data_IF_566475716412
#
_entry.id   IF_566475716412
#
_cell.length_a   1.000
_cell.length_b   1.000
_cell.length_c   1.000
_cell.angle_alpha   90.00
_cell.angle_beta   90.00
_cell.angle_gamma   90.00
#
_symmetry.space_group_name_H-M   'P 1'
#
loop_
_entity.id
_entity.type
_entity.pdbx_description
1 polymer ?
#
# COMPACT_ATOMS: atom_id res chain seq x y z
N UNK A 1 16.93 -7.66 0.30
CA UNK A 1 15.54 -7.51 -0.43
C UNK A 1 15.59 -8.85 -0.72
N UNK A 2 14.05 -9.25 0.09
CA UNK A 2 13.43 -10.52 -0.16
C UNK A 2 12.95 -10.48 -1.18
N UNK A 3 13.52 -11.65 -1.76
CA UNK A 3 12.47 -12.17 -2.79
C UNK A 3 11.60 -13.52 -2.11
N UNK A 4 10.45 -13.95 -2.42
CA UNK A 4 9.79 -14.15 -2.34
C UNK A 4 9.77 -15.45 -3.04
N UNK A 5 9.46 -16.40 -2.45
CA UNK A 5 9.64 -18.30 -2.99
C UNK A 5 8.52 -19.17 -2.25
N UNK A 6 7.30 -19.44 -2.78
CA UNK A 6 6.87 -20.56 -2.45
C UNK A 6 7.75 -21.67 -1.14
N UNK A 7 7.55 -21.14 0.24
CA UNK A 7 7.96 -22.01 0.55
C UNK A 7 7.13 -22.82 1.75
N UNK A 8 7.14 -24.05 2.03
CA UNK A 8 6.06 -25.02 2.52
C UNK A 8 5.83 -24.48 4.10
N UNK A 9 5.46 -23.19 4.39
CA UNK A 9 4.92 -23.01 5.74
C UNK A 9 3.67 -23.22 6.45
N UNK A 10 2.95 -23.69 5.35
CA UNK A 10 1.61 -23.98 5.67
C UNK A 10 1.19 -25.20 6.34
N UNK A 11 2.13 -26.35 6.71
CA UNK A 11 1.83 -27.27 7.35
C UNK A 11 2.50 -26.58 8.80
N UNK A 12 2.94 -25.80 9.33
CA UNK A 12 3.89 -25.40 10.69
C UNK A 12 2.44 -25.16 11.32
N UNK A 13 2.82 -25.37 12.77
CA UNK A 13 1.54 -24.74 13.34
C UNK A 13 1.87 -22.91 13.96
N UNK A 14 0.68 -22.33 13.54
CA UNK A 14 0.89 -20.73 13.66
C UNK A 14 1.50 -20.69 15.58
N UNK A 15 2.35 -19.71 15.63
CA UNK A 15 3.27 -19.25 16.95
C UNK A 15 2.37 -18.77 18.05
N UNK A 16 1.96 -19.53 18.90
CA UNK A 16 0.29 -18.64 20.21
C UNK A 16 1.03 -17.14 20.87
N UNK A 17 2.47 -16.86 20.84
CA UNK A 17 2.88 -15.68 21.56
C UNK A 17 4.10 -15.70 20.74
N UNK A 18 4.48 -13.98 21.03
CA UNK A 18 5.66 -13.21 20.54
C UNK A 18 6.77 -13.98 20.97
N UNK A 19 7.09 -14.63 21.90
CA UNK A 19 8.59 -15.49 22.53
C UNK A 19 8.59 -16.81 21.25
N UNK A 20 7.60 -17.49 21.02
CA UNK A 20 7.86 -18.59 20.20
C UNK A 20 7.82 -18.41 18.86
N UNK A 21 7.25 -17.14 18.28
CA UNK A 21 7.56 -16.54 17.24
C UNK A 21 8.82 -15.91 16.73
N UNK A 22 9.16 -15.65 18.01
CA UNK A 22 10.57 -15.03 17.67
C UNK A 22 11.72 -16.07 17.82
N UNK A 23 11.73 -16.52 18.64
CA UNK A 23 12.49 -18.18 18.55
C UNK A 23 12.19 -18.81 17.28
N UNK A 24 11.15 -18.97 16.62
CA UNK A 24 10.93 -19.46 15.67
C UNK A 24 11.55 -19.45 14.07
N UNK A 25 11.38 -17.99 14.38
CA UNK A 25 11.91 -16.85 13.19
C UNK A 25 13.43 -17.02 13.63
N UNK A 26 14.40 -16.86 14.88
CA UNK A 26 15.58 -17.07 15.31
C UNK A 26 16.74 -17.91 14.85
N UNK A 27 15.78 -19.10 15.09
CA UNK A 27 16.54 -20.48 14.61
C UNK A 27 16.27 -20.98 13.44
N UNK A 28 15.54 -20.55 12.88
CA UNK A 28 15.15 -20.79 11.09
C UNK A 28 13.83 -21.76 11.13
N UNK A 29 12.83 -22.05 12.12
CA UNK A 29 12.09 -22.88 11.92
C UNK A 29 10.82 -22.38 11.49
N UNK A 30 10.72 -21.36 11.61
CA UNK A 30 9.52 -20.27 10.58
C UNK A 30 10.53 -19.33 9.77
N UNK A 31 10.85 -19.57 8.22
CA UNK A 31 11.73 -18.75 7.68
C UNK A 31 11.05 -17.90 6.56
N UNK A 32 9.63 -17.11 6.81
CA UNK A 32 8.94 -16.46 5.54
C UNK A 32 9.35 -15.92 4.28
N UNK A 33 10.81 -15.68 4.02
CA UNK A 33 10.95 -15.43 2.47
C UNK A 33 12.37 -15.56 2.80
N UNK A 34 12.88 -15.53 1.69
CA UNK A 34 14.51 -16.12 1.26
C UNK A 34 15.74 -15.61 2.00
N UNK A 35 15.58 -14.62 2.31
CA UNK A 35 16.56 -13.98 3.29
C UNK A 35 16.75 -14.51 4.46
N UNK A 36 15.13 -15.13 5.11
CA UNK A 36 15.12 -15.95 6.30
C UNK A 36 15.73 -16.85 5.95
N UNK A 37 16.24 -17.71 4.87
CA UNK A 37 17.16 -18.95 5.53
C UNK A 37 18.47 -18.63 5.46
N UNK A 38 18.93 -17.91 5.16
CA UNK A 38 20.11 -17.29 5.63
C UNK A 38 20.93 -17.17 6.96
N UNK A 39 21.28 -18.06 7.66
CA UNK A 39 21.97 -17.91 9.45
C UNK A 39 22.25 -16.07 9.55
N UNK A 40 23.08 -15.59 8.60
CA UNK A 40 23.59 -14.24 9.05
C UNK A 40 22.21 -13.20 8.87
N UNK A 41 21.57 -13.38 8.20
CA UNK A 41 19.99 -12.64 8.29
C UNK A 41 19.38 -13.01 9.42
N UNK A 42 18.80 -14.37 9.73
CA UNK A 42 18.73 -14.55 11.45
C UNK A 42 19.51 -13.85 12.45
N UNK A 43 20.89 -14.06 12.54
CA UNK A 43 21.53 -13.10 13.57
C UNK A 43 21.20 -11.44 13.67
N UNK A 44 21.65 -11.25 12.57
CA UNK A 44 21.06 -9.94 12.18
C UNK A 44 19.36 -9.50 12.66
N UNK A 45 18.74 -10.50 12.69
CA UNK A 45 17.51 -10.03 13.63
C UNK A 45 17.69 -10.30 14.73
N UNK A 46 18.61 -11.06 15.39
CA UNK A 46 18.72 -11.59 16.97
C UNK A 46 19.10 -10.37 17.58
N UNK A 47 20.14 -9.53 16.73
CA UNK A 47 20.86 -8.25 17.10
C UNK A 47 19.99 -7.18 17.15
N UNK A 48 19.43 -7.23 16.74
CA UNK A 48 18.30 -5.50 16.45
C UNK A 48 17.20 -5.64 17.38
N UNK A 49 16.83 -7.43 17.78
CA UNK A 49 15.51 -7.43 18.80
C UNK A 49 16.87 -6.64 20.23
N UNK A 50 17.68 -7.51 20.50
CA UNK A 50 18.36 -7.00 21.21
C UNK A 50 18.83 -5.81 21.26
N UNK A 51 18.73 -4.99 20.44
CA UNK A 51 18.99 -3.70 20.65
C UNK A 51 17.92 -2.51 20.89
N UNK A 52 16.81 -3.83 20.40
CA UNK A 52 15.19 -2.64 20.52
C UNK A 52 14.19 -3.96 20.84
N UNK A 53 14.30 -4.37 22.39
CA UNK A 53 13.93 -5.10 22.76
C UNK A 53 12.19 -5.53 23.09
N UNK A 54 12.15 -4.28 23.79
CA UNK A 54 10.54 -3.95 23.97
C UNK A 54 9.41 -3.91 22.68
N UNK A 55 9.79 -3.36 21.65
CA UNK A 55 9.28 -2.88 20.71
C UNK A 55 9.21 -4.21 20.14
N UNK A 56 10.35 -4.58 19.49
CA UNK A 56 10.35 -6.23 18.82
C UNK A 56 9.45 -6.85 19.98
N UNK A 57 9.47 -7.16 21.14
CA UNK A 57 8.77 -7.92 21.95
C UNK A 57 7.02 -7.87 21.18
N UNK A 58 6.61 -6.61 21.92
CA UNK A 58 5.69 -5.98 21.67
C UNK A 58 4.70 -6.24 20.57
N UNK A 59 5.47 -6.08 19.38
CA UNK A 59 5.50 -6.39 17.74
C UNK A 59 4.97 -7.59 17.64
N UNK A 60 6.50 -8.64 17.85
CA UNK A 60 6.03 -10.26 17.58
C UNK A 60 4.39 -10.83 18.63
N UNK A 61 4.41 -10.05 19.71
CA UNK A 61 3.41 -10.20 20.48
C UNK A 61 1.73 -10.07 19.74
N UNK A 62 1.94 -8.99 19.70
CA UNK A 62 0.86 -8.09 18.19
C UNK A 62 0.74 -9.63 16.98
N UNK A 63 1.79 -9.52 16.48
CA UNK A 63 1.44 -10.50 15.32
C UNK A 63 1.26 -11.81 15.57
N UNK A 64 1.64 -12.87 16.72
CA UNK A 64 1.13 -13.55 17.05
C UNK A 64 -0.21 -14.29 17.81
N UNK A 65 -1.00 -12.72 17.92
CA UNK A 65 -2.58 -12.60 18.12
C UNK A 65 -3.38 -12.75 16.39
N UNK A 66 -2.37 -12.24 15.29
CA UNK A 66 -3.27 -12.36 14.14
C UNK A 66 -3.65 -13.58 13.67
N UNK A 67 -5.23 -13.77 13.27
CA UNK A 67 -5.85 -15.20 13.15
C UNK A 67 -4.99 -15.52 11.25
N UNK A 68 -4.23 -14.79 10.68
CA UNK A 68 -3.68 -15.13 9.42
C UNK A 68 -2.28 -14.43 9.49
N UNK A 69 -1.34 -14.69 10.84
CA UNK A 69 -0.01 -14.62 11.02
C UNK A 69 0.78 -15.06 9.73
N UNK A 70 0.77 -16.26 9.61
CA UNK A 70 1.26 -17.20 8.76
C UNK A 70 1.23 -16.71 7.21
N UNK A 71 0.03 -16.31 6.78
CA UNK A 71 -0.16 -15.59 5.24
C UNK A 71 0.52 -14.38 4.99
N UNK A 72 0.52 -13.65 6.35
CA UNK A 72 1.10 -12.49 6.64
C UNK A 72 2.78 -12.33 6.33
N UNK A 73 2.58 -13.00 7.00
CA UNK A 73 4.86 -13.57 7.04
C UNK A 73 4.80 -14.31 5.54
N UNK A 74 4.48 -14.66 4.91
CA UNK A 74 4.66 -15.26 3.55
C UNK A 74 4.57 -14.24 2.47
N UNK A 75 3.74 -13.22 2.53
CA UNK A 75 3.38 -11.71 1.65
C UNK A 75 4.33 -10.85 2.02
N UNK A 76 4.75 -10.54 3.72
CA UNK A 76 5.28 -9.46 3.91
C UNK A 76 6.38 -10.51 4.90
N UNK A 77 7.66 -11.46 4.33
CA UNK A 77 8.31 -11.26 5.01
C UNK A 77 9.49 -10.72 5.73
N UNK A 78 9.65 -9.32 5.21
CA UNK A 78 10.02 -8.53 5.99
C UNK A 78 9.49 -7.83 7.86
N UNK A 79 8.38 -8.50 7.99
CA UNK A 79 7.20 -7.81 8.93
C UNK A 79 7.91 -7.86 10.78
N UNK A 80 8.20 -9.40 10.81
CA UNK A 80 9.03 -9.42 11.84
C UNK A 80 9.80 -8.25 12.28
N UNK A 81 10.79 -7.78 11.29
CA UNK A 81 11.57 -6.70 10.86
C UNK A 81 10.88 -5.25 11.34
N UNK A 82 10.15 -5.48 10.90
CA UNK A 82 9.46 -3.82 10.38
C UNK A 82 10.43 -2.71 11.07
N UNK A 83 9.59 -2.37 12.91
CA UNK A 83 10.27 -1.66 13.51
C UNK A 83 12.01 -1.47 13.41
N UNK A 84 12.70 -2.44 13.03
CA UNK A 84 14.50 -2.30 13.17
C UNK A 84 14.82 -1.56 11.50
N UNK A 85 13.83 -0.74 11.23
CA UNK A 85 14.12 0.06 10.36
C UNK A 85 13.21 1.77 10.03
N UNK A 86 13.38 3.12 9.37
CA UNK A 86 12.60 3.91 9.00
C UNK A 86 11.65 3.18 8.16
N UNK A 87 10.06 3.48 8.34
CA UNK A 87 8.88 2.85 7.64
C UNK A 87 8.00 3.69 7.52
N UNK A 88 6.83 4.25 6.43
CA UNK A 88 6.01 5.06 5.85
C UNK A 88 6.20 6.34 5.10
N UNK A 89 6.44 7.33 6.51
CA UNK A 89 7.06 8.42 6.45
C UNK A 89 8.81 8.39 7.14
N UNK A 90 9.15 9.44 7.12
CA UNK A 90 10.96 10.10 7.59
C UNK A 90 10.52 10.63 9.05
N UNK A 91 8.97 10.90 9.43
CA UNK A 91 8.79 11.40 10.37
C UNK A 91 8.29 10.07 11.28
N UNK A 92 7.99 8.79 11.14
CA UNK A 92 7.36 8.01 11.76
C UNK A 92 8.59 7.51 13.01
N UNK A 93 8.28 7.28 13.99
CA UNK A 93 9.07 6.92 14.98
C UNK A 93 8.15 5.35 15.27
N UNK A 94 9.11 4.96 16.44
CA UNK A 94 8.94 3.27 16.55
C UNK A 94 8.01 3.19 16.95
N UNK A 95 7.52 3.94 18.11
CA UNK A 95 5.82 3.82 19.04
C UNK A 95 4.20 3.94 18.03
N UNK A 96 4.48 4.67 17.14
CA UNK A 96 4.06 5.22 16.20
C UNK A 96 3.48 4.38 15.24
N UNK A 97 4.91 3.75 14.65
CA UNK A 97 5.10 2.23 13.46
C UNK A 97 4.61 1.26 13.95
N UNK A 98 4.41 0.63 15.36
CA UNK A 98 3.79 -0.31 16.33
C UNK A 98 2.68 -0.17 16.32
N UNK A 99 1.79 0.87 16.48
CA UNK A 99 0.57 1.38 16.39
C UNK A 99 -0.25 1.21 15.27
N UNK A 100 0.59 1.44 14.39
CA UNK A 100 -0.16 1.84 12.97
C UNK A 100 0.13 0.43 12.79
N UNK A 101 0.88 -0.61 12.74
CA UNK A 101 1.13 -1.90 11.88
C UNK A 101 -0.22 -2.75 12.87
N UNK A 102 -0.13 -2.46 13.89
CA UNK A 102 -1.20 -3.22 14.56
C UNK A 102 -3.03 -2.94 14.12
N UNK A 103 -2.61 -1.28 14.14
CA UNK A 103 -4.03 -0.94 14.03
C UNK A 103 -4.31 -1.05 12.55
N UNK A 104 -3.47 -0.99 11.40
CA UNK A 104 -3.91 -1.99 9.89
C UNK A 104 -4.36 -3.30 9.95
N UNK A 105 -3.57 -4.20 10.75
CA UNK A 105 -4.20 -5.46 10.23
C UNK A 105 -5.04 -5.48 11.15
N UNK A 106 -5.37 -5.03 12.44
CA UNK A 106 -7.00 -5.53 12.74
C UNK A 106 -7.75 -4.74 12.35
N UNK A 107 -8.04 -3.58 12.03
CA UNK A 107 -9.42 -3.03 10.83
C UNK A 107 -9.40 -3.91 9.87
N UNK A 108 -8.19 -3.81 9.01
CA UNK A 108 -8.15 -4.85 7.74
C UNK A 108 -9.42 -6.31 7.83
N UNK A 109 -8.54 -7.06 9.17
CA UNK A 109 -9.11 -8.28 9.23
C UNK A 109 -10.37 -8.09 10.11
N UNK A 110 -10.95 -7.33 10.44
CA UNK A 110 -12.35 -6.84 11.42
C UNK A 110 -13.44 -6.01 9.99
N UNK A 111 -13.03 -5.16 9.14
CA UNK A 111 -13.53 -4.73 8.47
C UNK A 111 -13.77 -5.43 6.91
N UNK A 112 -12.86 -6.08 6.47
CA UNK A 112 -13.11 -6.79 5.30
C UNK A 112 -13.45 -8.11 4.73
N UNK A 113 -14.33 -8.04 4.07
CA UNK A 113 -15.11 -9.78 3.59
C UNK A 113 -13.87 -11.37 3.52
N UNK A 114 -14.25 -12.28 3.97
CA UNK A 114 -12.55 -13.50 4.07
C UNK A 114 -12.27 -13.35 2.58
N UNK A 115 -13.16 -13.31 1.84
CA UNK A 115 -12.11 -13.48 0.72
C UNK A 115 -11.39 -12.45 0.38
N UNK A 116 -12.12 -11.25 0.54
CA UNK A 116 -11.17 -9.93 -0.17
C UNK A 116 -9.93 -10.17 0.58
N UNK A 117 -9.50 -10.47 2.11
CA UNK A 117 -8.55 -10.21 3.26
C UNK A 117 -7.58 -11.38 3.07
N UNK A 118 -8.25 -12.53 2.36
CA UNK A 118 -7.40 -13.67 1.75
C UNK A 118 -6.55 -13.44 0.49
N UNK A 119 -7.35 -12.55 -0.30
CA UNK A 119 -6.67 -12.28 -1.65
C UNK A 119 -5.79 -11.01 -1.43
N UNK A 120 -6.31 -10.03 -0.40
CA UNK A 120 -5.05 -9.10 -0.48
C UNK A 120 -3.35 -9.81 0.40
N UNK A 121 -3.70 -10.82 1.17
CA UNK A 121 -2.62 -11.61 2.13
C UNK A 121 -2.33 -12.46 1.20
N UNK A 122 -2.22 -12.81 -0.30
CA UNK A 122 -1.90 -13.62 -0.75
C UNK A 122 -0.77 -12.94 -1.80
N UNK A 123 -0.04 -14.24 -2.05
CA UNK A 123 1.00 -13.47 -3.54
C UNK A 123 0.47 -12.59 -4.69
N UNK A 124 -0.63 -13.36 -5.32
CA UNK A 124 -1.50 -12.40 -6.71
C UNK A 124 -1.63 -11.39 -6.32
N UNK A 125 -2.36 -11.17 -4.85
CA UNK A 125 -3.44 -9.76 -4.46
C UNK A 125 -4.98 -10.72 -5.19
N UNK A 126 -5.51 -9.35 -4.92
CA UNK A 126 -7.33 -9.83 -5.41
C UNK A 126 -7.58 -8.73 -6.06
N UNK A 127 -8.28 -8.84 -7.51
CA UNK A 127 -8.75 -7.61 -8.14
C UNK A 127 -10.03 -7.36 -7.12
N UNK A 128 -9.90 -5.77 -7.15
CA UNK A 128 -10.83 -5.05 -6.78
C UNK A 128 -12.12 -4.74 -7.75
N UNK A 129 -11.86 -4.81 -9.18
CA UNK A 129 -12.91 -3.88 -10.17
C UNK A 129 -11.77 -4.26 -11.54
N UNK A 130 -12.88 -3.95 -12.63
CA UNK A 130 -12.15 -4.29 -13.38
C UNK A 130 -12.87 -3.31 -14.80
N UNK A 131 -12.31 -2.01 -15.05
CA UNK A 131 -13.05 -0.99 -15.62
C UNK A 131 -12.74 -1.09 -17.16
N UNK A 132 -13.91 -0.61 -18.10
CA UNK A 132 -14.13 -0.61 -19.68
C UNK A 132 -13.78 0.59 -19.60
N UNK A 133 -12.24 0.91 -20.76
CA UNK A 133 -12.28 2.22 -21.27
C UNK A 133 -12.65 2.00 -22.35
N UNK A 134 -12.05 3.51 -23.13
CA UNK A 134 -12.50 2.85 -24.74
C UNK A 134 -11.79 2.41 -25.42
N UNK A 135 -12.51 1.46 -26.77
CA UNK A 135 -12.39 1.04 -27.64
C UNK A 135 -12.55 -0.26 -26.76
N UNK A 136 -13.28 -0.60 -25.33
CA UNK A 136 -13.41 -2.26 -25.00
C UNK A 136 -11.85 -2.48 -24.06
N UNK A 137 -11.20 -1.72 -23.82
CA UNK A 137 -10.17 -2.15 -23.33
C UNK A 137 -10.11 -2.21 -22.05
N UNK A 138 -9.75 -3.25 -21.12
CA UNK A 138 -9.90 -3.68 -20.16
C UNK A 138 -8.45 -3.17 -19.33
N UNK A 139 -8.90 -2.79 -18.22
CA UNK A 139 -8.04 -2.47 -16.74
C UNK A 139 -8.49 -3.08 -15.40
N UNK A 140 -7.48 -3.35 -14.86
CA UNK A 140 -8.04 -4.05 -13.33
C UNK A 140 -6.74 -3.61 -11.80
N UNK A 141 -7.81 -2.86 -11.23
CA UNK A 141 -7.75 -2.56 -9.44
C UNK A 141 -7.19 -3.46 -9.08
N UNK A 142 -6.08 -3.55 -8.57
CA UNK A 142 -6.04 -5.25 -7.45
C UNK A 142 -5.38 -4.85 -6.72
N UNK A 143 -5.77 -5.42 -4.90
CA UNK A 143 -5.13 -5.25 -3.65
C UNK A 143 -4.36 -6.24 -3.38
N UNK A 144 -3.32 -5.92 -2.96
CA UNK A 144 -1.98 -6.99 -2.63
C UNK A 144 -1.32 -6.68 -1.64
N UNK A 145 -0.95 -7.14 -0.85
CA UNK A 145 0.55 -6.85 0.41
C UNK A 145 2.17 -7.24 -0.60
N UNK A 146 2.52 -6.15 -0.96
CA UNK A 146 3.87 -6.42 -1.98
C UNK A 146 5.27 -6.48 -1.21
N UNK A 147 5.97 -7.16 -0.60
CA UNK A 147 7.02 -7.10 -0.01
C UNK A 147 8.17 -6.30 -0.31
N UNK A 148 8.37 -5.64 -1.45
CA UNK A 148 9.16 -5.21 -2.28
C UNK A 148 8.29 -3.34 -1.94
N UNK A 149 7.41 -2.63 -1.45
CA UNK A 149 6.88 -1.59 -1.31
C UNK A 149 6.92 -1.66 0.11
N UNK A 150 7.09 -2.52 1.24
CA UNK A 150 7.37 -2.88 2.28
C UNK A 150 7.87 -1.73 3.18
N UNK A 151 8.26 -0.66 2.64
CA UNK A 151 8.75 0.72 3.35
C UNK A 151 8.13 1.54 3.01
N UNK A 152 6.40 1.59 2.18
CA UNK A 152 5.98 2.79 1.99
C UNK A 152 4.17 2.38 2.48
N UNK A 153 4.05 1.34 3.02
CA UNK A 153 3.46 0.52 3.64
C UNK A 153 2.35 -0.95 3.28
N UNK A 154 1.71 -1.05 4.09
CA UNK A 154 0.92 -2.46 4.52
C UNK A 154 0.49 -3.32 3.16
N UNK A 155 -0.65 -2.27 2.78
CA UNK A 155 -1.41 -2.67 1.55
C UNK A 155 -1.32 -1.34 0.23
N UNK A 156 -0.73 -2.39 -0.93
CA UNK A 156 -0.95 -1.72 -2.02
C UNK A 156 -1.84 -1.87 -3.00
N UNK A 157 -2.81 -0.99 -3.81
CA UNK A 157 -3.48 -0.90 -4.83
C UNK A 157 -2.52 -0.73 -6.21
N UNK A 158 -2.20 -2.03 -7.16
CA UNK A 158 -1.90 -2.14 -8.24
C UNK A 158 -3.02 -1.39 -9.93
N UNK A 159 -2.86 -0.67 -10.41
CA UNK A 159 -3.86 -0.58 -11.62
C UNK A 159 -2.71 -1.11 -13.06
N UNK A 160 -3.81 -1.99 -13.36
CA UNK A 160 -2.93 -3.15 -14.76
C UNK A 160 -3.88 -2.84 -15.72
N UNK A 161 -2.78 -3.44 -17.17
CA UNK A 161 -3.49 -3.29 -18.14
C UNK A 161 -3.88 -5.02 -18.58
N UNK A 162 -4.64 -5.58 -19.21
CA UNK A 162 -4.90 -6.65 -19.91
C UNK A 162 -4.22 -7.79 -20.06
N UNK A 163 -3.18 -7.34 -20.15
CA UNK A 163 -1.36 -8.23 -20.07
C UNK A 163 -1.38 -8.55 -18.43
N UNK A 164 -1.77 -7.45 -17.42
CA UNK A 164 -1.40 -7.85 -16.18
C UNK A 164 -0.01 -7.02 -15.94
N UNK A 165 -0.23 -5.94 -17.03
CA UNK A 165 1.09 -5.20 -16.95
C UNK A 165 1.00 -3.94 -16.20
N UNK A 166 1.75 -3.65 -14.77
CA UNK A 166 1.28 -2.73 -13.72
C UNK A 166 2.04 -1.61 -14.37
N UNK A 167 0.70 -0.43 -14.52
CA UNK A 167 0.86 0.78 -14.99
C UNK A 167 1.27 1.79 -14.13
N UNK A 168 0.57 1.72 -12.27
CA UNK A 168 1.10 2.57 -11.52
C UNK A 168 0.23 1.84 -10.18
N UNK A 169 1.26 2.16 -9.24
CA UNK A 169 0.68 0.93 -7.65
C UNK A 169 0.72 2.73 -6.66
N UNK A 170 0.35 2.70 -5.68
CA UNK A 170 0.18 2.96 -4.36
C UNK A 170 -0.26 2.09 -3.28
N UNK A 171 0.79 2.57 -2.34
CA UNK A 171 1.10 1.63 -1.29
C UNK A 171 0.33 2.44 0.00
N UNK A 172 -0.43 2.42 0.41
CA UNK A 172 -1.08 2.62 1.70
C UNK A 172 -0.96 1.78 3.33
N UNK A 173 -1.15 2.81 4.29
CA UNK A 173 -1.29 2.00 5.86
C UNK A 173 -2.73 2.62 6.27
N UNK A 174 -3.70 2.11 6.63
CA UNK A 174 -4.48 2.67 8.11
C UNK A 174 -3.96 2.77 9.06
N UNK A 175 -3.97 3.67 9.93
CA UNK A 175 -3.14 3.95 11.16
C UNK A 175 -4.47 4.91 11.91
N UNK A 176 -3.87 5.50 13.24
CA UNK A 176 -4.10 6.49 13.71
C UNK A 176 -3.19 7.83 13.91
N UNK A 177 -3.43 9.08 13.68
CA UNK A 177 -2.58 9.97 12.76
C UNK A 177 -2.98 11.46 13.80
N UNK A 178 -2.16 12.29 14.23
CA UNK A 178 -3.18 13.45 14.96
C UNK A 178 -4.32 12.94 15.14
N UNK A 179 -4.73 12.04 16.14
CA UNK A 179 -5.93 11.83 16.93
C UNK A 179 -7.00 11.42 16.17
N UNK A 180 -6.77 11.38 14.74
CA UNK A 180 -7.74 10.56 13.70
C UNK A 180 -7.48 9.46 13.02
N UNK A 181 -8.37 8.20 12.37
CA UNK A 181 -8.13 7.32 11.70
C UNK A 181 -7.83 7.69 10.51
N UNK A 182 -6.60 7.06 9.82
CA UNK A 182 -6.34 7.97 8.58
C UNK A 182 -5.70 6.58 7.68
N UNK A 183 -6.19 7.05 6.77
CA UNK A 183 -5.36 5.97 5.39
C UNK A 183 -3.92 6.62 4.91
N UNK A 184 -3.12 6.46 5.61
CA UNK A 184 -1.74 7.25 5.38
C UNK A 184 -1.00 6.47 3.82
N UNK A 185 -0.66 7.38 3.02
CA UNK A 185 0.09 6.87 1.81
C UNK A 185 1.16 6.96 1.71
N UNK A 186 1.99 5.60 1.79
CA UNK A 186 3.46 5.79 2.01
C UNK A 186 4.30 6.17 0.50
N UNK A 187 3.61 5.76 -0.32
CA UNK A 187 4.22 5.77 -1.94
C UNK A 187 3.01 5.76 -2.89
N UNK A 188 3.66 6.19 -4.17
CA UNK A 188 2.92 6.48 -5.37
C UNK A 188 3.78 6.58 -6.79
N UNK A 189 3.56 5.43 -7.36
CA UNK A 189 4.59 5.11 -8.21
C UNK A 189 3.75 4.82 -9.78
N UNK A 190 4.56 5.76 -10.48
CA UNK A 190 4.41 4.99 -12.29
C UNK A 190 4.67 3.50 -12.62
N UNK A 191 4.70 3.20 -13.42
CA UNK A 191 4.72 1.93 -14.67
C UNK A 191 6.70 1.83 -14.10
N UNK A 192 7.23 0.25 -13.78
CA UNK A 192 8.71 0.42 -13.71
C UNK A 192 9.38 0.79 -15.11
N UNK A 193 10.69 1.15 -15.09
CA UNK A 193 11.54 1.75 -15.99
C UNK A 193 11.38 0.64 -17.37
N UNK A 194 10.93 -0.54 -17.28
CA UNK A 194 11.12 -1.40 -18.46
C UNK A 194 9.65 -1.36 -18.79
N UNK A 195 9.06 -0.69 -18.28
CA UNK A 195 7.49 -0.48 -19.27
C UNK A 195 7.69 0.26 -19.98
N UNK A 196 7.19 0.03 -21.22
CA UNK A 196 7.17 1.39 -22.08
C UNK A 196 5.96 2.35 -21.97
N UNK A 197 6.42 3.77 -22.44
CA UNK A 197 5.68 4.55 -22.02
C UNK A 197 4.59 4.69 -22.48
N UNK A 198 4.67 4.58 -23.93
CA UNK A 198 3.40 4.48 -24.65
C UNK A 198 2.16 3.53 -24.14
N UNK A 199 2.18 2.53 -23.10
CA UNK A 199 1.48 1.51 -22.61
C UNK A 199 0.32 2.81 -21.26
N UNK A 200 1.19 3.40 -20.80
CA UNK A 200 0.94 4.39 -20.17
C UNK A 200 -0.04 5.69 -20.68
N UNK A 201 0.88 5.94 -21.62
CA UNK A 201 -0.25 6.78 -22.42
C UNK A 201 -1.43 6.45 -23.18
N UNK A 202 -1.18 5.18 -23.71
CA UNK A 202 -2.20 4.30 -24.36
C UNK A 202 -3.86 4.11 -23.07
N UNK A 203 -3.46 3.82 -22.00
CA UNK A 203 -4.22 3.88 -20.63
C UNK A 203 -4.74 4.82 -20.56
N UNK A 204 -4.03 6.22 -20.12
CA UNK A 204 -4.63 7.04 -20.37
C UNK A 204 -5.73 8.18 -21.03
N UNK A 205 -5.33 7.54 -22.46
CA UNK A 205 -6.33 7.95 -23.53
C UNK A 205 -7.30 7.04 -23.22
N UNK A 206 -7.32 5.83 -23.35
CA UNK A 206 -8.38 4.88 -22.92
C UNK A 206 -9.32 5.33 -21.68
N UNK A 207 -8.69 6.17 -20.45
CA UNK A 207 -9.48 6.22 -19.55
C UNK A 207 -10.01 7.26 -19.88
N UNK A 208 -10.59 8.13 -20.57
CA UNK A 208 -11.24 9.31 -20.97
C UNK A 208 -9.67 11.13 -20.15
N UNK A 209 -8.33 10.70 -21.00
CA UNK A 209 -7.37 11.75 -19.90
C UNK A 209 -7.22 11.24 -18.85
N UNK A 210 -7.85 10.13 -17.60
CA UNK A 210 -7.74 9.98 -16.65
C UNK A 210 -6.12 9.04 -16.51
N UNK A 211 -4.97 9.67 -16.12
CA UNK A 211 -3.94 8.42 -16.02
C UNK A 211 -4.08 7.68 -14.76
N UNK A 212 -3.55 6.53 -14.69
CA UNK A 212 -3.80 5.40 -13.50
C UNK A 212 -3.31 5.56 -12.07
N UNK A 213 -2.11 6.81 -12.32
CA UNK A 213 -2.45 7.18 -10.58
C UNK A 213 -3.29 8.13 -10.07
N UNK A 214 -3.97 8.32 -11.01
CA UNK A 214 -5.25 9.30 -10.61
C UNK A 214 -6.43 8.83 -10.32
N UNK A 215 -6.88 7.08 -10.87
CA UNK A 215 -7.90 6.39 -10.92
C UNK A 215 -7.65 5.38 -9.38
N UNK A 216 -5.77 5.46 -8.96
CA UNK A 216 -5.95 4.90 -7.55
C UNK A 216 -6.10 5.44 -6.67
N UNK A 217 -5.47 6.92 -6.71
CA UNK A 217 -6.22 7.58 -5.39
C UNK A 217 -7.84 7.47 -5.33
N UNK A 218 -8.63 7.63 -6.68
CA UNK A 218 -10.15 7.35 -6.46
C UNK A 218 -10.24 6.82 -5.49
N UNK A 219 -10.14 5.21 -6.24
CA UNK A 219 -9.90 3.55 -5.61
C UNK A 219 -9.86 3.78 -4.43
N UNK A 220 -8.35 4.66 -3.29
CA UNK A 220 -8.04 4.44 -2.32
C UNK A 220 -9.32 5.39 -1.76
N UNK A 221 -9.69 6.48 -1.99
CA UNK A 221 -10.90 6.71 -1.30
C UNK A 221 -12.12 6.20 -1.46
N UNK A 222 -12.47 5.90 -2.34
CA UNK A 222 -13.62 5.32 -2.06
C UNK A 222 -13.42 3.95 -1.54
N UNK A 223 -12.39 2.84 -1.51
CA UNK A 223 -11.95 2.35 -0.54
C UNK A 223 -12.11 2.24 0.93
N UNK A 224 -11.13 3.49 1.16
CA UNK A 224 -11.32 4.36 2.29
C UNK A 224 -12.54 4.50 2.86
N UNK A 225 -13.60 4.91 2.68
CA UNK A 225 -15.08 5.01 2.74
C UNK A 225 -15.67 3.65 3.31
N UNK A 226 -15.30 2.18 2.95
CA UNK A 226 -15.31 1.16 3.71
C UNK A 226 -15.06 1.04 5.16
N UNK A 227 -13.90 1.86 5.40
CA UNK A 227 -13.37 1.75 6.38
C UNK A 227 -13.46 3.04 7.30
N UNK A 228 -13.37 3.60 8.68
CA UNK A 228 -13.96 4.57 9.88
C UNK A 228 -12.67 5.72 9.54
N UNK A 229 -11.88 5.55 8.01
CA UNK A 229 -11.47 6.88 7.65
C UNK A 229 -11.70 8.23 7.98
N UNK A 230 -11.42 9.44 8.44
CA UNK A 230 -11.64 10.42 8.74
C UNK A 230 -10.52 11.41 7.96
N UNK A 231 -9.64 11.11 7.83
CA UNK A 231 -8.36 11.63 6.94
C UNK A 231 -8.12 10.93 6.08
N UNK A 232 -7.34 11.67 4.49
CA UNK A 232 -6.15 10.67 3.77
C UNK A 232 -4.88 11.65 4.24
N UNK A 233 -4.30 11.21 4.47
CA UNK A 233 -2.69 11.87 4.28
C UNK A 233 -1.77 10.95 3.81
N UNK A 234 -1.05 11.87 2.91
CA UNK A 234 -0.01 11.24 2.23
C UNK A 234 1.22 12.03 2.12
N UNK A 235 2.29 11.40 1.96
CA UNK A 235 3.95 11.81 1.87
C UNK A 235 4.11 12.32 0.77
N UNK A 236 4.87 13.60 1.25
CA UNK A 236 5.80 14.77 0.61
C UNK A 236 7.01 14.31 0.00
N UNK A 237 7.39 15.26 -1.54
CA UNK A 237 9.03 14.58 -1.71
C UNK A 237 10.26 14.71 -0.77
N UNK A 238 9.53 15.92 0.13
CA UNK A 238 10.59 15.88 1.26
C UNK A 238 10.26 14.66 2.69
N UNK A 239 9.11 14.53 2.84
CA UNK A 239 8.65 13.67 4.19
C UNK A 239 8.58 12.02 3.71
N UNK A 240 8.95 11.54 2.48
CA UNK A 240 9.10 10.06 2.05
C UNK A 240 10.14 9.21 2.26
N UNK A 241 9.67 8.12 2.43
CA UNK A 241 10.99 7.31 3.06
C UNK A 241 12.35 7.21 2.68
N UNK A 242 12.13 7.46 1.58
CA UNK A 242 13.33 7.25 1.06
C UNK A 242 14.70 8.46 1.18
N UNK A 243 13.89 9.36 1.85
CA UNK A 243 14.88 10.60 1.99
C UNK A 243 15.41 10.39 3.46
N UNK A 244 15.28 9.88 4.26
CA UNK A 244 15.81 8.77 5.50
C UNK A 244 17.43 9.26 5.08
N UNK A 245 17.61 9.20 6.48
CA UNK A 245 19.36 9.39 6.53
C UNK A 245 20.05 7.72 6.54
N UNK A 246 19.42 6.65 6.12
CA UNK A 246 19.51 5.66 6.17
C UNK A 246 19.10 5.22 4.55
N UNK A 247 18.22 5.73 3.73
CA UNK A 247 18.48 5.25 2.74
C UNK A 247 18.84 6.70 1.69
N UNK A 248 18.71 7.78 1.95
CA UNK A 248 19.52 8.81 0.76
C UNK A 248 20.43 8.63 -0.16
N UNK A 249 21.51 8.40 0.70
CA UNK A 249 22.75 7.69 0.17
C UNK A 249 22.71 7.25 -1.20
N UNK A 250 21.64 6.04 -0.85
CA UNK A 250 21.46 5.08 -1.93
C UNK A 250 20.46 5.29 -3.25
N UNK A 251 20.00 6.43 -2.87
CA UNK A 251 18.62 6.85 -3.52
C UNK A 251 18.35 8.42 -3.76
N UNK A 252 19.61 9.02 -3.86
CA UNK A 252 20.00 9.91 -4.10
C UNK A 252 19.56 10.18 -5.91
N UNK A 253 19.03 11.25 -6.29
CA UNK A 253 18.99 10.86 -8.03
C UNK A 253 17.86 9.95 -8.44
N UNK A 254 17.23 9.29 -7.69
CA UNK A 254 16.46 8.11 -7.96
C UNK A 254 15.27 8.37 -8.09
N UNK A 255 14.68 9.24 -7.15
CA UNK A 255 13.49 9.58 -6.78
C UNK A 255 13.08 10.55 -7.73
N UNK A 256 12.21 9.44 -9.15
CA UNK A 256 11.71 10.49 -9.79
C UNK A 256 10.09 10.86 -9.80
N UNK A 257 9.42 10.26 -9.15
CA UNK A 257 7.78 11.09 -8.84
C UNK A 257 7.81 12.22 -8.10
N UNK A 258 7.72 13.35 -8.57
CA UNK A 258 6.95 14.40 -8.05
C UNK A 258 5.50 13.85 -7.30
N UNK A 259 5.59 13.64 -5.89
CA UNK A 259 4.80 13.89 -5.12
C UNK A 259 4.02 15.21 -4.82
N UNK A 260 4.77 16.16 -4.90
CA UNK A 260 3.75 17.37 -4.25
C UNK A 260 3.27 17.95 -5.43
N UNK A 261 3.72 17.88 -6.51
CA UNK A 261 2.83 18.33 -7.97
C UNK A 261 1.91 17.47 -8.18
N UNK A 262 1.74 16.24 -7.89
CA UNK A 262 0.87 15.48 -7.80
C UNK A 262 -0.60 15.88 -7.03
N UNK A 263 -0.71 15.85 -5.86
CA UNK A 263 -0.84 15.76 -4.50
C UNK A 263 -2.10 17.66 -4.73
N UNK A 264 -0.99 18.50 -5.05
CA UNK A 264 -1.62 19.96 -5.55
C UNK A 264 -2.61 19.52 -6.49
N UNK A 265 -2.27 18.82 -7.66
CA UNK A 265 -2.80 19.02 -8.73
C UNK A 265 -4.80 18.34 -8.06
N UNK A 266 -4.63 17.72 -7.80
CA UNK A 266 -6.02 16.86 -6.71
C UNK A 266 -6.33 17.28 -5.95
N UNK A 267 -6.34 18.35 -5.65
CA UNK A 267 -6.93 19.36 -4.29
C UNK A 267 -6.22 18.74 -2.98
N UNK A 268 -4.92 18.25 -2.83
CA UNK A 268 -4.19 18.41 -1.99
C UNK A 268 -4.04 19.31 -1.31
N UNK A 269 -3.67 19.54 0.16
CA UNK A 269 -3.13 20.71 0.94
C UNK A 269 -1.68 20.04 1.60
N UNK A 270 -0.60 21.11 1.50
CA UNK A 270 0.36 21.00 1.95
C UNK A 270 0.39 21.36 3.49
N UNK A 271 0.72 20.56 4.30
CA UNK A 271 0.24 20.46 5.70
C UNK A 271 1.59 20.94 6.83
N UNK A 272 1.95 21.85 7.98
CA UNK A 272 3.10 21.83 8.66
C UNK A 272 3.90 20.63 9.10
N UNK A 273 3.45 19.75 9.32
CA UNK A 273 4.22 18.46 9.53
C UNK A 273 4.81 17.94 8.32
N UNK A 274 4.77 18.53 6.87
CA UNK A 274 5.42 18.26 5.91
C UNK A 274 4.58 17.40 4.46
N UNK A 275 3.34 16.97 5.45
CA UNK A 275 3.00 15.98 4.58
C UNK A 275 1.68 16.46 3.69
N UNK A 276 0.79 15.72 3.13
CA UNK A 276 -0.20 16.61 2.20
C UNK A 276 -1.55 15.67 2.85
N UNK A 277 -2.33 16.81 3.25
CA UNK A 277 -4.08 16.20 3.67
C UNK A 277 -4.58 15.95 2.31
N UNK A 278 -5.27 15.11 1.74
CA UNK A 278 -6.10 14.78 0.63
C UNK A 278 -7.39 15.09 0.59
N UNK A 279 -8.17 15.27 0.26
CA UNK A 279 -10.08 15.48 0.34
C UNK A 279 -10.03 14.31 0.59
N UNK A 280 -11.67 13.66 1.59
CA UNK A 280 -11.83 11.77 1.57
C UNK A 280 -12.65 11.67 0.10
N UNK A 281 -13.29 12.66 -0.51
CA UNK A 281 -13.33 12.55 -2.07
C UNK A 281 -13.34 13.06 -3.21
N UNK A 282 -13.18 13.08 -3.89
CA UNK A 282 -12.13 13.42 -4.95
C UNK A 282 -13.19 14.53 -5.65
N UNK A 283 -12.22 16.06 -5.83
CA UNK A 283 -13.23 17.07 -6.54
C UNK A 283 -13.60 16.86 -7.67
N UNK A 284 -15.11 17.47 -8.25
CA UNK A 284 -15.29 17.18 -9.63
C UNK A 284 -15.46 18.59 -9.70
N UNK A 285 -15.84 18.86 -10.85
CA UNK A 285 -15.77 20.24 -12.12
C UNK A 285 -17.48 20.50 -12.27
N UNK A 286 -18.22 21.23 -11.74
CA UNK A 286 -19.87 21.03 -12.21
C UNK A 286 -19.21 20.96 -14.21
N UNK A 287 -20.29 20.47 -14.60
CA UNK A 287 -20.48 20.27 -16.37
C UNK A 287 -20.58 21.73 -16.55
N UNK A 288 -21.71 22.78 -16.19
CA UNK A 288 -21.55 24.25 -16.41
C UNK A 288 -20.17 24.92 -16.15
N UNK A 289 -19.07 24.91 -15.45
CA UNK A 289 -17.73 24.98 -15.49
C UNK A 289 -17.09 24.65 -16.63
N UNK A 290 -16.96 23.51 -17.20
CA UNK A 290 -16.59 22.53 -18.03
C UNK A 290 -16.80 23.31 -19.67
N UNK A 291 -15.80 24.34 -20.29
CA UNK A 291 -16.34 24.59 -21.87
C UNK A 291 -17.25 23.34 -21.89
N UNK A 292 -17.92 23.77 -23.53
CA UNK A 292 -18.95 22.98 -23.96
C UNK A 292 -18.04 22.14 -24.47
N UNK A 293 -17.04 22.11 -25.72
CA UNK A 293 -16.31 21.76 -26.47
C UNK A 293 -15.41 19.96 -25.42
N UNK A 294 -15.49 20.22 -24.34
CA UNK A 294 -14.91 19.51 -23.56
C UNK A 294 -16.09 18.52 -22.51
N UNK A 295 -17.44 19.39 -22.55
CA UNK A 295 -18.11 18.40 -21.92
C UNK A 295 -18.45 16.63 -21.96
N UNK A 296 -18.07 16.50 -23.78
CA UNK A 296 -18.59 14.67 -24.03
C UNK A 296 -17.29 14.51 -22.99
N UNK A 297 -16.41 14.75 -23.38
CA UNK A 297 -14.88 13.91 -22.53
C UNK A 297 -15.12 14.35 -21.28
N UNK A 298 -15.45 14.67 -20.76
CA UNK A 298 -15.68 14.75 -19.26
C UNK A 298 -16.82 14.25 -18.64
N UNK A 299 -17.94 13.96 -19.32
CA UNK A 299 -19.36 12.85 -19.02
C UNK A 299 -18.61 11.59 -18.75
N UNK A 300 -17.97 11.08 -20.13
CA UNK A 300 -17.30 9.63 -20.37
C UNK A 300 -16.20 9.38 -18.83
N UNK A 301 -15.51 10.57 -18.65
CA UNK A 301 -14.18 10.54 -17.69
C UNK A 301 -15.41 10.30 -16.25
N UNK A 302 -16.47 11.12 -16.09
CA UNK A 302 -17.29 10.84 -14.72
C UNK A 302 -17.70 9.72 -14.83
N UNK A 303 -18.57 8.66 -15.63
CA UNK A 303 -19.21 7.65 -16.33
C UNK A 303 -17.80 6.37 -15.55
N UNK A 304 -16.73 6.86 -15.98
CA UNK A 304 -15.87 5.67 -15.73
C UNK A 304 -15.10 6.09 -14.35
N UNK A 305 -15.43 6.52 -13.48
CA UNK A 305 -14.95 7.30 -12.18
C UNK A 305 -16.06 6.33 -11.44
N UNK A 306 -17.81 7.00 -12.04
CA UNK A 306 -18.56 6.65 -11.18
C UNK A 306 -18.78 5.03 -11.59
N UNK A 307 -18.31 4.25 -12.08
CA UNK A 307 -18.51 2.87 -12.64
C UNK A 307 -17.38 2.35 -11.46
N UNK A 308 -15.78 3.02 -11.52
CA UNK A 308 -14.92 2.62 -10.12
C UNK A 308 -15.66 2.42 -9.04
N UNK A 309 -16.10 3.92 -8.54
CA UNK A 309 -16.52 4.25 -7.22
C UNK A 309 -17.34 2.94 -6.95
N UNK A 310 -18.67 2.66 -7.79
CA UNK A 310 -19.77 1.54 -7.46
C UNK A 310 -18.80 -0.11 -7.15
N UNK A 311 -17.95 -0.15 -8.31
CA UNK A 311 -17.16 -1.33 -8.17
C UNK A 311 -16.41 -1.73 -6.81
N UNK A 312 -15.55 0.05 -6.41
CA UNK A 312 -14.61 -0.83 -5.64
C UNK A 312 -15.58 -0.58 -4.28
N UNK A 313 -16.58 -0.03 -3.68
CA UNK A 313 -17.71 0.09 -2.99
C UNK A 313 -18.58 -1.22 -2.89
N UNK A 314 -18.47 -1.70 -3.86
CA UNK A 314 -19.12 -3.41 -4.14
C UNK A 314 -18.16 -4.28 -3.34
N UNK A 315 -16.90 -4.17 -3.86
CA UNK A 315 -15.96 -5.52 -3.66
C UNK A 315 -15.60 -5.22 -1.84
N UNK A 316 -15.73 -3.88 -1.61
CA UNK A 316 -15.58 -3.40 -0.05
C UNK A 316 -16.70 -3.99 1.32
N UNK A 317 -17.69 -4.33 0.53
CA UNK A 317 -18.53 -4.92 0.80
C UNK A 317 -19.24 -6.08 1.65
N UNK A 318 -18.67 -6.94 0.28
CA UNK A 318 -18.83 -8.36 -0.07
C UNK A 318 -19.93 -8.69 -1.24
#
# INVERSE_FOLDING_TARGET
>A
MSSIVDTPYSHLPQPKSGWQLFKNLAFGKITPGLAWQNPAYRRKFILRSLATPFSTARLLANLAKQPRLMQMLQVQPGLPCRLHRPWLTVNMDRQHALESLNWHYQTMNRTLPATLLNGYLSKQGIALLTLTGKDERQFTVRLCADAFLDKEGEATLSFCDEQNTVLAEMTFTLCQFEGKTTLFIGGLQGAKAHVPHELIQGATKACHGLFPKRLLVEAAMTLGAAFPVEQIVAVSNATHIYRSWRYRKKKEGKLLADYDSFWLSIGGEKQDNGNFALPLTMPRKPMEEIASKKRSEYRRRYELLDSLIAQAARAARG
#
